data_IF_153382628805
#
_entry.id   IF_153382628805
#
_cell.length_a   1.000
_cell.length_b   1.000
_cell.length_c   1.000
_cell.angle_alpha   90.00
_cell.angle_beta   90.00
_cell.angle_gamma   90.00
#
_symmetry.space_group_name_H-M   'P 1'
#
loop_
_entity.id
_entity.type
_entity.pdbx_description
1 polymer ?
#
# COMPACT_ATOMS: atom_id res chain seq x y z
N UNK A 1 39.11 22.40 0.02
CA UNK A 1 38.02 22.30 -0.22
C UNK A 1 37.91 20.69 -1.53
N UNK A 2 38.03 21.53 -2.66
CA UNK A 2 38.05 20.76 -3.89
C UNK A 2 38.59 19.56 -3.98
N UNK A 3 40.19 19.11 -3.39
CA UNK A 3 40.51 17.84 -2.96
C UNK A 3 39.84 16.85 -1.85
N UNK A 4 39.74 17.85 -0.85
CA UNK A 4 38.79 16.81 -0.03
C UNK A 4 37.48 16.14 -0.77
N UNK A 5 36.60 16.59 -1.59
CA UNK A 5 35.81 15.97 -1.53
C UNK A 5 35.68 14.84 -3.09
N UNK A 6 36.70 15.36 -3.95
CA UNK A 6 36.96 14.49 -4.90
C UNK A 6 37.88 13.34 -4.28
N UNK A 7 38.78 13.06 -3.01
CA UNK A 7 38.98 11.93 -2.43
C UNK A 7 37.89 11.25 -1.32
N UNK A 8 36.70 11.99 -0.79
CA UNK A 8 36.03 11.20 -0.09
C UNK A 8 34.08 10.68 -0.98
N UNK A 9 34.45 11.51 -2.27
CA UNK A 9 33.40 11.31 -3.08
C UNK A 9 33.14 9.27 -3.63
N UNK A 10 34.33 9.00 -3.97
CA UNK A 10 34.18 7.48 -4.07
C UNK A 10 33.61 6.62 -3.46
N UNK A 11 33.94 7.11 -2.15
CA UNK A 11 33.68 6.11 -0.73
C UNK A 11 31.87 6.19 -0.54
N UNK A 12 31.51 7.74 -0.63
CA UNK A 12 30.30 7.52 -0.40
C UNK A 12 29.20 7.17 -1.80
N UNK A 13 29.89 7.42 -3.09
CA UNK A 13 29.31 6.72 -4.18
C UNK A 13 29.16 5.02 -4.01
N UNK A 14 29.98 4.55 -3.33
CA UNK A 14 30.42 2.68 -3.23
C UNK A 14 29.17 2.58 -1.88
N UNK A 15 29.16 3.55 -0.86
CA UNK A 15 27.71 3.17 0.01
C UNK A 15 26.45 3.33 -0.76
N UNK A 16 26.09 4.36 -1.61
CA UNK A 16 25.26 3.72 -2.94
C UNK A 16 24.99 2.77 -3.40
N UNK A 17 26.20 2.42 -4.26
CA UNK A 17 26.03 1.29 -4.84
C UNK A 17 25.91 0.19 -4.20
N UNK A 18 26.32 -0.16 -3.09
CA UNK A 18 25.94 -1.48 -2.25
C UNK A 18 24.31 -1.41 -1.70
N UNK A 19 23.72 -0.28 -1.44
CA UNK A 19 22.45 0.47 -0.78
C UNK A 19 21.65 -0.46 -2.20
N UNK A 20 22.34 0.07 -3.58
CA UNK A 20 21.67 -0.08 -4.56
C UNK A 20 21.98 -1.44 -5.50
N UNK A 21 22.71 -2.32 -5.15
CA UNK A 21 23.19 -4.01 -5.49
C UNK A 21 22.06 -4.58 -4.04
N UNK A 22 21.69 -4.09 -2.91
CA UNK A 22 21.40 -4.94 -1.82
C UNK A 22 19.47 -4.77 -2.69
N UNK A 23 19.12 -3.41 -2.53
CA UNK A 23 17.95 -3.38 -3.95
C UNK A 23 17.57 -3.72 -4.85
N UNK A 24 18.74 -4.02 -5.80
CA UNK A 24 18.59 -4.49 -7.10
C UNK A 24 18.49 -6.57 -6.49
N UNK A 25 19.35 -6.80 -5.72
CA UNK A 25 19.31 -8.39 -5.34
C UNK A 25 18.17 -8.25 -4.65
N UNK A 26 17.11 -7.83 -3.35
CA UNK A 26 16.17 -8.34 -2.72
C UNK A 26 14.68 -8.37 -4.03
N UNK A 27 14.90 -6.72 -4.96
CA UNK A 27 13.67 -7.24 -5.65
C UNK A 27 13.86 -8.13 -6.76
N UNK A 28 15.17 -8.79 -7.47
CA UNK A 28 15.16 -9.64 -8.13
C UNK A 28 15.29 -11.51 -7.47
N UNK A 29 14.99 -11.25 -6.18
CA UNK A 29 14.94 -12.40 -5.56
C UNK A 29 13.11 -12.74 -5.27
N UNK A 30 12.72 -11.32 -5.09
CA UNK A 30 11.12 -11.49 -5.49
C UNK A 30 10.80 -11.85 -6.24
N UNK A 31 11.16 -11.09 -7.33
CA UNK A 31 10.77 -11.38 -8.87
C UNK A 31 11.06 -13.19 -9.19
N UNK A 32 11.91 -14.07 -8.73
CA UNK A 32 12.51 -15.11 -8.74
C UNK A 32 11.21 -16.26 -8.18
N UNK A 33 10.60 -15.73 -6.77
CA UNK A 33 9.94 -16.70 -6.27
C UNK A 33 8.28 -16.08 -6.40
N UNK A 34 8.29 -15.41 -7.54
CA UNK A 34 6.77 -15.25 -7.82
C UNK A 34 6.04 -16.23 -9.07
N UNK A 35 4.66 -17.41 -8.58
CA UNK A 35 4.91 -18.38 -9.50
C UNK A 35 3.88 -18.26 -10.69
N UNK A 36 3.97 -16.63 -11.17
CA UNK A 36 3.32 -15.84 -12.23
C UNK A 36 4.08 -15.57 -12.87
N UNK A 37 3.77 -15.81 -14.26
CA UNK A 37 4.90 -15.08 -15.44
C UNK A 37 4.86 -13.58 -15.93
N UNK A 38 3.46 -12.87 -15.52
CA UNK A 38 3.74 -11.82 -15.58
C UNK A 38 3.74 -10.72 -14.54
N UNK A 39 4.43 -11.24 -12.96
CA UNK A 39 4.31 -10.14 -12.24
C UNK A 39 6.44 -9.56 -12.05
N UNK A 40 6.66 -10.62 -13.56
CA UNK A 40 7.86 -9.98 -14.18
C UNK A 40 8.50 -8.96 -15.01
N UNK A 41 6.71 -8.33 -15.25
CA UNK A 41 6.87 -6.86 -16.12
C UNK A 41 6.97 -5.66 -14.82
N UNK A 42 6.10 -5.47 -14.29
CA UNK A 42 5.40 -4.84 -13.20
C UNK A 42 7.03 -4.91 -12.16
N UNK A 43 7.09 -5.29 -11.90
CA UNK A 43 8.33 -5.38 -10.96
C UNK A 43 10.02 -5.11 -11.49
N UNK A 44 9.22 -5.33 -13.37
CA UNK A 44 10.50 -4.58 -13.98
C UNK A 44 10.72 -3.05 -13.81
N UNK A 45 9.82 -2.16 -13.41
CA UNK A 45 10.10 -1.32 -13.26
C UNK A 45 10.43 -0.35 -12.51
N UNK A 46 10.41 -0.93 -11.25
CA UNK A 46 10.62 -1.15 -9.86
C UNK A 46 12.56 -1.48 -9.69
N UNK A 47 12.63 -2.71 -10.92
CA UNK A 47 14.01 -2.92 -10.66
C UNK A 47 14.53 -2.10 -11.78
N UNK A 48 14.50 -1.47 -12.67
CA UNK A 48 15.03 -0.44 -13.25
C UNK A 48 15.40 0.94 -12.71
N UNK A 49 14.51 1.04 -11.80
CA UNK A 49 15.68 2.46 -11.14
C UNK A 49 16.26 2.05 -10.42
N UNK A 50 16.58 0.95 -9.77
CA UNK A 50 17.57 0.24 -8.96
C UNK A 50 19.11 -0.09 -10.13
N UNK A 51 19.07 -0.73 -11.24
CA UNK A 51 19.62 -1.15 -12.00
C UNK A 51 20.01 0.23 -12.85
N UNK A 52 19.97 1.22 -13.19
CA UNK A 52 20.29 2.46 -13.62
C UNK A 52 20.69 3.26 -12.34
N UNK A 53 20.24 3.46 -11.16
CA UNK A 53 21.31 3.64 -9.89
C UNK A 53 22.61 3.16 -9.48
N UNK A 54 22.80 2.28 -10.02
CA UNK A 54 23.94 1.02 -10.15
C UNK A 54 24.69 1.26 -11.23
N UNK A 55 23.94 1.29 -12.54
CA UNK A 55 25.37 2.10 -13.65
C UNK A 55 25.86 3.59 -13.34
N UNK A 56 24.56 4.19 -13.02
CA UNK A 56 25.06 5.87 -12.64
C UNK A 56 26.22 6.04 -11.45
N UNK A 57 26.35 5.08 -10.71
CA UNK A 57 27.31 5.10 -9.33
C UNK A 57 28.37 4.82 -9.87
N UNK A 58 28.76 3.31 -10.80
CA UNK A 58 29.45 2.82 -11.18
C UNK A 58 30.15 3.68 -11.84
N UNK A 59 29.31 4.52 -13.18
CA UNK A 59 30.26 5.54 -13.98
C UNK A 59 30.77 6.74 -13.06
N UNK A 60 29.96 7.10 -11.88
CA UNK A 60 30.22 8.69 -11.21
C UNK A 60 31.62 7.61 -10.59
N UNK A 61 31.75 6.83 -10.10
CA UNK A 61 32.99 6.06 -9.26
C UNK A 61 34.35 6.20 -9.99
N UNK A 62 34.37 5.47 -11.63
CA UNK A 62 34.84 5.63 -12.64
C UNK A 62 35.36 7.07 -12.78
N UNK A 63 34.79 7.83 -13.02
CA UNK A 63 34.75 9.33 -13.16
C UNK A 63 35.25 10.00 -12.00
N UNK A 64 35.36 9.62 -10.81
CA UNK A 64 35.74 10.08 -9.52
C UNK A 64 37.40 9.91 -9.42
N UNK A 65 37.48 8.34 -9.68
CA UNK A 65 38.85 7.08 -10.07
C UNK A 65 39.67 8.33 -11.12
N UNK A 66 39.37 8.54 -11.87
CA UNK A 66 39.68 9.26 -13.28
C UNK A 66 40.19 10.85 -13.10
N UNK A 67 39.68 11.52 -12.40
CA UNK A 67 39.84 13.02 -11.47
C UNK A 67 40.91 12.78 -10.50
N UNK A 68 40.75 11.69 -9.64
CA UNK A 68 42.19 11.53 -8.95
C UNK A 68 43.49 11.38 -9.04
N UNK A 69 43.68 11.36 -11.08
CA UNK A 69 45.06 11.19 -11.63
C UNK A 69 45.60 12.42 -11.54
N UNK A 70 44.41 14.17 -11.90
CA UNK A 70 44.66 14.91 -11.92
C UNK A 70 44.80 16.12 -10.71
N UNK A 71 44.45 15.57 -9.49
CA UNK A 71 44.35 16.29 -8.44
C UNK A 71 45.17 15.61 -7.06
N UNK A 72 46.43 16.79 -6.71
CA UNK A 72 47.32 16.09 -5.79
C UNK A 72 46.78 15.84 -4.18
N UNK A 73 47.17 15.00 -3.53
CA UNK A 73 45.74 14.26 -2.32
C UNK A 73 46.24 15.28 -1.33
N UNK A 74 44.89 15.90 -0.63
CA UNK A 74 44.68 16.35 -0.02
C UNK A 74 45.79 16.21 1.49
N UNK A 75 46.38 17.42 2.34
CA UNK A 75 47.40 17.15 3.07
C UNK A 75 46.23 17.37 4.59
N UNK A 76 46.03 16.41 5.30
CA UNK A 76 45.09 16.35 6.25
C UNK A 76 46.40 16.84 7.43
N UNK A 77 46.65 18.33 7.44
CA UNK A 77 46.85 18.80 9.03
C UNK A 77 46.01 18.75 9.53
N UNK A 78 45.87 17.96 10.41
CA UNK A 78 45.49 17.35 12.09
C UNK A 78 46.55 18.41 13.05
N UNK A 79 45.91 19.57 13.28
CA UNK A 79 46.28 20.30 14.12
C UNK A 79 45.61 20.01 15.91
N UNK A 80 46.72 19.11 16.54
CA UNK A 80 45.99 18.42 17.88
C UNK A 80 46.26 19.60 18.66
N UNK A 81 45.44 20.64 18.69
CA UNK A 81 45.38 21.39 19.94
C UNK A 81 44.38 21.93 20.67
N UNK A 82 43.48 20.42 21.07
CA UNK A 82 42.57 20.06 21.61
C UNK A 82 42.61 19.53 23.23
N UNK A 83 44.16 18.60 22.95
CA UNK A 83 44.85 17.94 23.85
C UNK A 83 44.88 18.25 25.41
N UNK A 84 44.80 19.80 25.33
CA UNK A 84 45.58 20.37 26.97
C UNK A 84 44.12 21.88 26.87
N UNK A 85 43.22 21.25 26.99
CA UNK A 85 42.20 22.27 27.67
C UNK A 85 42.58 21.78 29.62
N UNK A 86 43.29 23.18 30.06
CA UNK A 86 43.34 22.94 31.45
C UNK A 86 42.05 22.77 31.99
N UNK A 87 41.81 21.96 33.26
CA UNK A 87 40.69 22.17 33.86
C UNK A 87 40.15 23.14 34.59
N UNK A 88 39.37 24.13 34.62
CA UNK A 88 38.50 24.63 34.55
C UNK A 88 37.84 24.24 36.08
N UNK A 89 37.59 24.42 37.77
CA UNK A 89 37.46 23.73 38.38
C UNK A 89 36.11 24.00 37.98
N UNK A 90 35.11 22.63 38.82
CA UNK A 90 33.78 22.29 38.83
C UNK A 90 32.44 23.27 39.61
N UNK A 91 31.72 23.93 39.22
CA UNK A 91 30.71 24.15 40.14
C UNK A 91 30.02 23.54 40.93
N UNK A 92 30.05 23.53 42.16
CA UNK A 92 29.51 23.12 43.48
C UNK A 92 28.00 23.15 43.23
N UNK A 93 27.28 22.02 42.94
CA UNK A 93 26.44 22.35 43.06
C UNK A 93 25.42 22.05 44.22
N UNK A 94 24.84 23.48 44.80
CA UNK A 94 23.94 23.82 45.43
C UNK A 94 22.76 23.10 45.51
N UNK A 95 22.26 22.23 46.72
CA UNK A 95 20.84 21.52 46.67
C UNK A 95 19.51 22.87 47.13
N UNK A 96 19.12 23.14 46.01
CA UNK A 96 17.74 23.59 46.60
C UNK A 96 16.45 22.75 46.72
N UNK A 97 15.98 22.86 47.73
CA UNK A 97 14.97 22.00 47.81
C UNK A 97 13.58 22.80 47.26
N UNK A 98 12.48 21.84 46.94
CA UNK A 98 11.09 22.68 46.29
C UNK A 98 10.39 23.41 47.12
N UNK A 99 9.82 24.18 47.23
CA UNK A 99 8.64 24.70 48.32
C UNK A 99 7.54 23.75 47.76
N UNK A 100 6.82 22.68 49.14
CA UNK A 100 5.24 22.52 49.47
C UNK A 100 4.41 23.00 48.20
N UNK A 101 3.80 23.03 47.39
CA UNK A 101 2.77 23.02 46.88
C UNK A 101 1.65 22.32 47.72
N UNK A 102 1.01 23.19 48.51
CA UNK A 102 -0.59 23.39 49.28
C UNK A 102 -1.86 23.07 48.26
N UNK A 103 -2.65 21.94 48.57
CA UNK A 103 -3.53 21.33 47.79
C UNK A 103 -4.68 22.19 47.94
N UNK A 104 -5.28 23.47 46.99
CA UNK A 104 -6.66 24.09 47.30
C UNK A 104 -8.03 23.34 46.88
N UNK A 105 -8.57 22.69 47.55
CA UNK A 105 -10.08 22.04 46.93
C UNK A 105 -11.20 22.94 46.46
N UNK A 106 -11.65 23.20 45.54
CA UNK A 106 -13.15 23.50 45.48
C UNK A 106 -13.15 23.81 43.77
N UNK A 107 -14.19 23.00 43.55
CA UNK A 107 -15.37 23.46 42.41
C UNK A 107 -15.34 22.75 41.52
N UNK A 108 -16.33 21.27 41.53
CA UNK A 108 -17.30 20.49 40.26
C UNK A 108 -18.46 21.24 40.84
N UNK A 109 -19.73 20.63 40.24
CA UNK A 109 -20.15 20.68 38.82
C UNK A 109 -21.06 21.75 37.85
N UNK A 110 -20.69 21.31 36.82
CA UNK A 110 -21.72 21.64 35.53
C UNK A 110 -22.41 20.83 34.58
N UNK A 111 -22.87 19.98 34.62
CA UNK A 111 -23.62 19.24 33.43
C UNK A 111 -25.53 19.77 33.31
N UNK A 112 -25.26 20.18 32.16
CA UNK A 112 -27.10 20.35 32.02
C UNK A 112 -27.60 19.39 30.96
N UNK A 113 -28.14 17.98 31.29
CA UNK A 113 -28.86 17.32 30.42
C UNK A 113 -30.04 18.48 29.73
N UNK A 114 -29.94 18.54 28.50
CA UNK A 114 -31.47 19.32 27.79
C UNK A 114 -31.92 17.96 26.83
N UNK A 115 -33.02 18.36 27.19
CA UNK A 115 -33.87 17.15 26.35
C UNK A 115 -34.27 17.08 24.78
N UNK A 116 -34.77 15.64 24.64
CA UNK A 116 -35.09 15.76 22.99
C UNK A 116 -36.59 16.30 22.62
N UNK A 117 -36.46 16.46 21.47
CA UNK A 117 -37.26 16.65 20.59
C UNK A 117 -38.10 15.70 19.79
N UNK A 118 -38.46 15.02 20.62
CA UNK A 118 -39.70 14.30 19.72
C UNK A 118 -40.33 14.48 18.21
N UNK A 119 -39.64 13.56 17.57
CA UNK A 119 -40.23 13.64 15.88
C UNK A 119 -41.49 12.47 15.74
N UNK A 120 -42.64 13.40 15.43
CA UNK A 120 -43.71 12.42 15.26
C UNK A 120 -43.81 12.12 13.54
N UNK A 121 -44.34 10.65 13.60
CA UNK A 121 -44.35 9.44 12.32
C UNK A 121 -44.92 10.07 11.69
N UNK A 122 -44.48 10.41 9.67
CA UNK A 122 -44.63 10.64 8.40
C UNK A 122 -44.54 9.49 7.69
N UNK A 123 -46.12 8.61 7.53
CA UNK A 123 -46.15 7.77 6.54
C UNK A 123 -46.54 8.19 4.89
N UNK A 124 -46.28 7.62 4.40
CA UNK A 124 -45.45 7.53 3.13
C UNK A 124 -46.20 7.94 1.74
N UNK A 125 -44.44 8.01 0.93
CA UNK A 125 -44.66 8.56 -0.12
C UNK A 125 -44.14 7.69 -1.07
N UNK A 126 -45.07 7.15 -2.17
CA UNK A 126 -44.47 5.89 -2.88
C UNK A 126 -43.69 6.33 -3.85
N UNK A 127 -42.01 6.08 -4.03
CA UNK A 127 -40.73 6.44 -4.83
C UNK A 127 -40.53 5.24 -5.07
N UNK A 128 -40.63 4.49 -6.06
CA UNK A 128 -39.77 3.13 -7.45
C UNK A 128 -39.41 2.99 -6.60
N UNK A 129 -38.93 1.54 -6.49
CA UNK A 129 -38.00 -0.04 -6.42
C UNK A 129 -36.88 0.84 -7.24
N UNK A 130 -35.78 0.80 -6.74
CA UNK A 130 -34.75 0.96 -6.69
C UNK A 130 -34.18 0.39 -8.12
N UNK A 131 -34.19 0.23 -8.99
CA UNK A 131 -33.25 -0.89 -9.91
C UNK A 131 -31.77 -0.29 -9.43
N UNK A 132 -31.16 -1.51 -9.10
CA UNK A 132 -29.43 -1.37 -8.68
C UNK A 132 -29.14 -0.63 -9.51
N UNK A 133 -28.72 0.64 -9.17
CA UNK A 133 -27.99 1.78 -9.77
C UNK A 133 -26.32 1.00 -10.05
N UNK A 134 -26.29 -0.41 -11.26
CA UNK A 134 -25.10 -0.43 -11.60
C UNK A 134 -24.64 0.62 -12.21
N UNK A 135 -23.33 1.53 -11.81
CA UNK A 135 -22.06 2.20 -11.87
C UNK A 135 -21.63 1.82 -13.42
N UNK A 136 -22.73 2.31 -14.45
CA UNK A 136 -22.29 1.91 -15.38
C UNK A 136 -21.16 2.80 -16.20
N UNK A 137 -19.91 2.26 -16.22
CA UNK A 137 -18.82 2.85 -17.18
C UNK A 137 -18.83 2.59 -18.27
N UNK A 138 -18.59 3.62 -19.45
CA UNK A 138 -19.15 3.09 -20.77
C UNK A 138 -17.10 2.40 -20.87
N UNK A 139 -16.90 1.61 -21.95
CA UNK A 139 -16.12 1.01 -22.40
C UNK A 139 -15.54 1.71 -23.51
N UNK A 140 -14.01 2.01 -23.52
CA UNK A 140 -13.36 2.43 -24.71
C UNK A 140 -12.87 1.35 -25.90
N UNK A 141 -13.50 0.13 -25.55
CA UNK A 141 -13.37 -0.87 -26.17
C UNK A 141 -14.25 -2.28 -26.06
N UNK A 142 -14.31 -2.93 -26.90
CA UNK A 142 -15.01 -3.95 -27.12
C UNK A 142 -14.26 -5.07 -26.20
N UNK A 143 -14.79 -5.98 -25.28
CA UNK A 143 -14.15 -7.18 -24.86
C UNK A 143 -13.88 -8.11 -26.58
N UNK A 144 -12.64 -8.98 -26.54
CA UNK A 144 -12.28 -9.79 -27.05
C UNK A 144 -13.06 -10.97 -26.78
N UNK A 145 -13.89 -11.89 -27.52
CA UNK A 145 -14.35 -13.05 -27.77
C UNK A 145 -14.21 -14.02 -26.35
N UNK A 146 -12.79 -14.16 -26.71
CA UNK A 146 -11.93 -15.24 -26.39
C UNK A 146 -11.35 -14.83 -24.83
N UNK A 147 -11.98 -13.47 -24.66
CA UNK A 147 -11.45 -13.13 -22.89
C UNK A 147 -11.84 -13.82 -22.02
N UNK A 148 -10.73 -14.84 -20.88
CA UNK A 148 -11.32 -15.01 -19.78
C UNK A 148 -10.97 -14.51 -18.58
N UNK A 149 -11.90 -14.68 -17.37
CA UNK A 149 -11.64 -14.28 -16.19
C UNK A 149 -12.61 -15.41 -14.89
N UNK A 150 -11.13 -16.05 -14.07
CA UNK A 150 -11.70 -16.96 -13.16
C UNK A 150 -11.54 -16.36 -11.77
N UNK A 151 -12.21 -16.62 -11.12
CA UNK A 151 -12.05 -16.41 -9.58
C UNK A 151 -11.72 -17.77 -8.91
N UNK A 152 -10.09 -18.09 -8.49
CA UNK A 152 -8.99 -18.54 -7.73
C UNK A 152 -9.51 -19.03 -6.78
N UNK A 153 -9.68 -18.16 -5.92
CA UNK A 153 -10.07 -18.24 -4.17
C UNK A 153 -10.48 -16.90 -3.81
N UNK A 154 -11.09 -17.29 -2.58
CA UNK A 154 -11.97 -16.23 -1.74
C UNK A 154 -10.73 -16.17 -0.40
N UNK A 155 -10.59 -15.09 0.05
CA UNK A 155 -9.90 -15.22 1.93
C UNK A 155 -9.86 -13.82 1.82
N UNK A 156 -10.15 -14.02 3.63
CA UNK A 156 -10.14 -12.40 4.52
C UNK A 156 -8.95 -12.03 4.63
N UNK A 157 -7.59 -12.45 4.52
CA UNK A 157 -6.10 -11.65 4.93
C UNK A 157 -5.87 -11.76 2.84
N UNK A 158 -4.61 -11.41 3.28
CA UNK A 158 -3.94 -11.34 2.05
C UNK A 158 -2.29 -11.13 3.22
N UNK A 159 -1.04 -12.06 2.85
CA UNK A 159 0.23 -12.06 3.18
C UNK A 159 0.83 -10.93 2.79
N UNK A 160 2.47 -10.58 3.45
CA UNK A 160 3.32 -9.85 2.75
C UNK A 160 4.07 -10.30 0.95
N UNK A 161 4.02 -11.24 0.94
CA UNK A 161 4.39 -12.23 -0.56
C UNK A 161 2.76 -11.94 -0.88
N UNK A 162 2.14 -11.27 -1.22
CA UNK A 162 0.64 -11.56 -2.08
C UNK A 162 -0.10 -12.54 -2.22
N UNK A 163 -0.26 -13.53 -1.45
CA UNK A 163 -1.09 -14.72 -0.99
C UNK A 163 -2.19 -14.68 -0.28
N UNK A 164 -3.24 -15.26 -0.77
CA UNK A 164 -4.27 -15.51 -0.22
C UNK A 164 -4.04 -15.90 1.46
N UNK A 165 -4.41 -15.20 2.39
CA UNK A 165 -4.61 -16.04 3.72
C UNK A 165 -5.76 -16.05 4.19
N UNK A 166 -5.95 -17.49 5.10
CA UNK A 166 -7.61 -17.66 5.57
C UNK A 166 -8.33 -17.68 4.70
N UNK A 167 -7.94 -18.87 3.45
CA UNK A 167 -8.91 -19.12 1.63
C UNK A 167 -10.48 -19.70 2.59
N UNK A 168 -11.48 -19.22 1.75
CA UNK A 168 -12.71 -19.97 2.66
C UNK A 168 -14.02 -20.12 1.70
N UNK A 169 -14.87 -20.05 1.72
CA UNK A 169 -16.34 -19.80 1.36
C UNK A 169 -17.21 -19.07 2.85
N UNK A 170 -16.57 -19.67 3.91
CA UNK A 170 -17.57 -18.83 4.46
C UNK A 170 -16.20 -18.38 5.87
N UNK A 171 -16.97 -17.16 6.71
CA UNK A 171 -16.18 -15.97 7.29
C UNK A 171 -16.83 -15.42 8.27
N UNK A 172 -16.42 -15.46 9.39
CA UNK A 172 -17.04 -14.81 10.20
C UNK A 172 -17.45 -13.44 10.50
N UNK A 173 -18.49 -13.01 11.31
CA UNK A 173 -18.88 -11.19 11.28
C UNK A 173 -18.20 -10.82 11.18
N UNK A 174 -17.90 -9.51 11.31
CA UNK A 174 -17.10 -8.53 11.47
C UNK A 174 -15.82 -8.40 11.05
N UNK A 175 -15.30 -9.45 10.00
CA UNK A 175 -14.80 -9.42 8.86
C UNK A 175 -14.68 -8.10 8.18
N UNK A 176 -13.63 -7.42 8.01
CA UNK A 176 -13.63 -6.04 7.32
C UNK A 176 -13.28 -6.17 5.77
N UNK A 177 -12.33 -7.26 5.43
CA UNK A 177 -12.18 -6.78 4.04
C UNK A 177 -12.30 -8.40 3.64
N UNK A 178 -13.15 -8.66 2.48
CA UNK A 178 -12.98 -10.05 1.82
C UNK A 178 -12.00 -9.52 0.28
N UNK A 179 -11.12 -11.00 -0.04
CA UNK A 179 -10.64 -10.29 -1.01
C UNK A 179 -11.15 -12.13 -2.31
N UNK A 180 -10.84 -11.57 -3.73
CA UNK A 180 -10.95 -12.35 -4.42
C UNK A 180 -10.06 -12.49 -5.42
N UNK A 181 -9.65 -13.49 -5.40
CA UNK A 181 -8.24 -14.23 -6.45
C UNK A 181 -8.65 -14.13 -7.80
N UNK A 182 -8.02 -13.91 -9.00
CA UNK A 182 -8.57 -13.81 -10.35
C UNK A 182 -7.02 -14.10 -10.47
N UNK A 183 -7.90 -15.38 -12.05
CA UNK A 183 -6.58 -15.37 -13.00
C UNK A 183 -7.39 -15.00 -14.26
N UNK A 184 -6.95 -13.96 -15.35
CA UNK A 184 -7.48 -13.89 -16.75
C UNK A 184 -6.65 -14.21 -17.51
N UNK A 185 -7.29 -13.77 -19.49
CA UNK A 185 -6.58 -14.05 -20.18
C UNK A 185 -6.96 -13.25 -21.45
N UNK A 186 -6.56 -13.13 -22.49
CA UNK A 186 -7.41 -12.08 -23.50
C UNK A 186 -7.58 -11.46 -23.02
N UNK A 187 -7.81 -10.50 -22.26
CA UNK A 187 -8.13 -8.97 -21.78
C UNK A 187 -7.48 -8.04 -22.64
N UNK A 188 -8.07 -7.46 -22.38
CA UNK A 188 -7.51 -5.78 -23.06
C UNK A 188 -7.90 -4.17 -22.08
N UNK A 189 -6.87 -3.56 -22.36
CA UNK A 189 -6.99 -2.56 -21.56
C UNK A 189 -7.90 -1.81 -22.02
N UNK A 190 -8.68 -0.84 -21.48
CA UNK A 190 -9.58 -0.03 -21.71
C UNK A 190 -10.71 -0.54 -21.56
N UNK A 191 -10.81 -1.87 -21.31
CA UNK A 191 -12.07 -2.43 -21.71
C UNK A 191 -12.87 -2.14 -20.39
N UNK A 192 -13.84 -1.82 -20.24
CA UNK A 192 -14.65 -1.89 -19.24
C UNK A 192 -15.09 -3.20 -18.12
N UNK A 193 -14.87 -3.25 -16.78
CA UNK A 193 -14.90 -4.36 -15.89
C UNK A 193 -16.06 -3.93 -15.21
N UNK A 194 -16.92 -4.45 -14.15
CA UNK A 194 -17.52 -4.41 -13.00
C UNK A 194 -17.41 -5.12 -11.97
N UNK A 195 -17.73 -5.29 -11.15
CA UNK A 195 -17.74 -5.67 -10.01
C UNK A 195 -19.14 -5.46 -9.23
N UNK A 196 -20.06 -6.75 -8.88
CA UNK A 196 -20.90 -6.64 -8.40
C UNK A 196 -20.80 -7.51 -7.18
N UNK A 197 -21.31 -6.69 -5.91
CA UNK A 197 -21.66 -7.67 -4.58
C UNK A 197 -22.79 -7.64 -4.02
N UNK A 198 -23.58 -8.85 -3.98
CA UNK A 198 -24.75 -8.86 -3.39
C UNK A 198 -24.93 -9.40 -1.95
N UNK A 199 -25.96 -9.32 -1.28
CA UNK A 199 -26.11 -9.57 -0.17
C UNK A 199 -27.73 -10.42 -0.19
N UNK A 200 -28.21 -11.46 -0.06
CA UNK A 200 -29.00 -12.18 0.31
C UNK A 200 -30.18 -12.15 -0.96
N UNK A 201 -29.07 -11.75 -2.19
CA UNK A 201 -29.53 -11.35 -3.46
C UNK A 201 -29.74 -10.34 -4.12
N UNK A 202 -29.81 -9.18 -2.99
CA UNK A 202 -29.97 -7.79 -3.13
C UNK A 202 -28.37 -7.36 -3.26
N UNK A 203 -28.24 -6.16 -4.71
CA UNK A 203 -27.00 -5.47 -4.49
C UNK A 203 -26.46 -4.32 -3.79
N UNK A 204 -25.44 -4.73 -3.29
CA UNK A 204 -25.56 -3.47 -1.94
C UNK A 204 -23.92 -3.20 -2.34
N UNK A 205 -23.38 -3.30 -3.48
CA UNK A 205 -22.25 -2.56 -4.06
C UNK A 205 -21.97 -2.78 -5.60
N UNK A 206 -21.52 -2.03 -6.04
CA UNK A 206 -21.56 -2.17 -7.45
C UNK A 206 -20.11 -1.21 -7.95
N UNK A 207 -19.28 -1.79 -8.28
CA UNK A 207 -18.12 -0.45 -9.63
C UNK A 207 -17.78 -0.94 -10.84
N UNK A 208 -17.41 -0.05 -11.47
CA UNK A 208 -17.00 -0.53 -12.89
C UNK A 208 -15.94 0.71 -12.95
N UNK A 209 -14.72 -0.20 -13.56
CA UNK A 209 -13.46 0.90 -14.31
C UNK A 209 -12.98 0.08 -15.42
N UNK A 210 -11.95 1.16 -15.97
CA UNK A 210 -11.59 0.28 -17.11
C UNK A 210 -10.21 -0.79 -16.97
N UNK A 211 -10.16 -1.75 -17.76
CA UNK A 211 -9.00 -2.29 -17.31
C UNK A 211 -7.77 -2.01 -17.52
N UNK A 212 -6.45 -2.23 -16.94
CA UNK A 212 -5.91 -1.89 -16.43
C UNK A 212 -4.37 -2.63 -16.48
N UNK A 213 -4.58 -3.83 -16.44
CA UNK A 213 -4.07 -5.04 -15.78
C UNK A 213 -3.13 -5.70 -17.28
N UNK A 214 -3.52 -5.12 -18.44
CA UNK A 214 -2.72 -6.43 -19.81
C UNK A 214 -3.68 -7.21 -19.93
N UNK A 215 -3.18 -8.34 -20.49
CA UNK A 215 -3.92 -9.57 -21.45
C UNK A 215 -4.26 -10.66 -20.83
N UNK A 216 -3.40 -11.03 -19.72
CA UNK A 216 -3.73 -12.12 -18.86
C UNK A 216 -2.82 -12.31 -17.64
N UNK A 217 -2.93 -13.05 -16.73
CA UNK A 217 -2.06 -13.07 -15.47
C UNK A 217 -3.04 -13.60 -14.50
N UNK A 218 -2.65 -12.41 -13.16
CA UNK A 218 -3.58 -12.96 -11.60
C UNK A 218 -3.40 -11.25 -11.55
N UNK A 219 -4.08 -11.44 -10.50
CA UNK A 219 -4.86 -10.15 -9.85
C UNK A 219 -5.55 -10.33 -8.30
N UNK A 220 -5.97 -9.31 -7.67
CA UNK A 220 -7.35 -10.10 -6.25
C UNK A 220 -7.69 -8.28 -6.57
N UNK A 221 -9.20 -8.65 -6.31
CA UNK A 221 -10.03 -7.47 -6.02
C UNK A 221 -10.43 -7.18 -4.34
N UNK A 222 -11.06 -6.61 -3.84
CA UNK A 222 -11.32 -6.93 -2.42
C UNK A 222 -12.56 -5.41 -2.28
N UNK A 223 -13.27 -6.09 -1.46
CA UNK A 223 -14.55 -5.49 -0.69
C UNK A 223 -14.39 -5.13 0.74
N UNK A 224 -14.68 -4.07 1.11
CA UNK A 224 -14.49 -3.73 2.64
C UNK A 224 -15.33 -2.75 3.15
N UNK A 225 -15.62 -2.87 3.91
CA UNK A 225 -16.92 -2.62 4.88
C UNK A 225 -16.32 -1.93 6.26
N UNK A 226 -16.78 -0.82 6.61
CA UNK A 226 -16.55 0.09 8.01
C UNK A 226 -17.45 -1.31 8.72
N UNK A 227 -16.62 -1.82 9.90
CA UNK A 227 -17.07 -2.30 10.99
C UNK A 227 -17.55 -3.63 10.57
N UNK A 228 -16.82 -4.27 9.82
CA UNK A 228 -17.30 -5.23 8.83
C UNK A 228 -18.48 -5.51 8.33
N UNK A 229 -18.51 -7.19 7.60
CA UNK A 229 -19.60 -7.45 6.81
C UNK A 229 -20.73 -8.17 7.84
N UNK A 230 -22.41 -7.77 7.50
CA UNK A 230 -22.51 -8.22 8.44
C UNK A 230 -23.09 -10.13 7.85
N UNK A 231 -23.43 -11.05 8.64
CA UNK A 231 -24.10 -12.07 8.65
C UNK A 231 -25.08 -12.43 7.26
N UNK A 232 -25.30 -13.57 6.51
CA UNK A 232 -25.48 -13.44 5.31
C UNK A 232 -24.93 -14.10 4.31
N UNK A 233 -25.75 -14.46 3.16
CA UNK A 233 -24.92 -15.06 1.80
C UNK A 233 -25.34 -14.04 0.82
N UNK A 234 -23.56 -14.17 0.63
CA UNK A 234 -23.35 -13.12 -0.48
C UNK A 234 -22.47 -13.64 -1.46
N UNK A 235 -22.81 -12.86 -3.34
CA UNK A 235 -22.63 -13.30 -4.10
C UNK A 235 -21.63 -12.26 -4.54
N UNK A 236 -20.61 -12.76 -5.60
CA UNK A 236 -19.67 -11.45 -6.54
C UNK A 236 -20.27 -12.18 -7.57
N UNK A 237 -19.88 -10.94 -8.38
CA UNK A 237 -20.21 -10.93 -10.14
C UNK A 237 -19.23 -10.30 -10.41
N UNK A 238 -18.51 -10.78 -11.42
CA UNK A 238 -17.82 -10.19 -12.63
C UNK A 238 -18.29 -9.46 -13.95
N UNK A 239 -18.15 -8.42 -14.35
CA UNK A 239 -18.27 -8.12 -15.43
C UNK A 239 -17.58 -8.09 -16.31
N UNK A 240 -17.27 -7.55 -17.85
CA UNK A 240 -16.25 -7.28 -18.62
C UNK A 240 -16.76 -7.24 -20.00
N UNK A 241 -16.94 -5.61 -19.89
CA UNK A 241 -18.15 -5.20 -21.10
C UNK A 241 -19.79 -5.52 -20.34
N UNK A 242 -20.59 -5.87 -21.12
CA UNK A 242 -21.98 -6.24 -20.35
C UNK A 242 -21.94 -8.13 -20.78
N UNK A 243 -20.96 -8.34 -20.29
CA UNK A 243 -20.80 -10.31 -20.30
C UNK A 243 -20.38 -10.43 -19.09
N UNK A 244 -21.13 -11.31 -17.91
CA UNK A 244 -20.86 -12.10 -16.85
C UNK A 244 -19.79 -13.13 -17.06
N UNK A 245 -18.54 -12.77 -16.57
CA UNK A 245 -17.25 -13.51 -17.03
C UNK A 245 -17.13 -14.57 -15.48
N UNK A 246 -17.10 -14.12 -14.23
CA UNK A 246 -17.16 -14.68 -13.02
C UNK A 246 -18.28 -14.86 -12.00
N UNK A 247 -18.33 -15.83 -11.20
CA UNK A 247 -19.79 -15.40 -10.21
C UNK A 247 -18.73 -16.38 -8.76
N UNK A 248 -19.05 -16.08 -8.10
CA UNK A 248 -18.70 -16.92 -6.51
C UNK A 248 -19.47 -16.38 -5.22
N UNK A 249 -20.23 -17.56 -4.53
CA UNK A 249 -21.07 -17.21 -3.51
C UNK A 249 -20.08 -17.21 -2.40
N UNK A 250 -19.93 -16.94 -0.96
CA UNK A 250 -19.82 -17.17 0.28
C UNK A 250 -20.45 -16.34 1.33
N UNK A 251 -20.68 -17.23 2.28
CA UNK A 251 -21.18 -16.75 3.91
C UNK A 251 -20.23 -15.99 4.87
N UNK A 252 -21.40 -14.71 5.56
CA UNK A 252 -20.47 -14.40 6.58
C UNK A 252 -21.52 -15.16 7.70
N UNK A 253 -20.91 -15.85 8.90
CA UNK A 253 -21.67 -16.50 10.04
C UNK A 253 -21.35 -15.16 11.25
N UNK A 254 -21.99 -15.19 11.66
CA UNK A 254 -22.05 -15.05 13.50
C UNK A 254 -21.27 -15.67 14.10
#
# INVERSE_FOLDING_TARGET
MLPTIVYIAPYLLGILWLISLIGAYVNFRQARRAPYFRLRRDASRRGWRWTLMLVLTTGGIGGAMTARQFVPPPEFNFRPSLLFASPTPAPTLALVLPPTITPNPSLTPRSPFEGPPTITPTQPTPTTTPTPLIATVASSVTPPPDASLRITAISSGISADLRPVNTGTTFPAGTARIYFWLEFENMVDGVSWSQVLLLNGSVIRSESQEWDRGAEGSAYYWFGAQGGWPAGNYEVQFYVGDKLMATASFTIVD
#
